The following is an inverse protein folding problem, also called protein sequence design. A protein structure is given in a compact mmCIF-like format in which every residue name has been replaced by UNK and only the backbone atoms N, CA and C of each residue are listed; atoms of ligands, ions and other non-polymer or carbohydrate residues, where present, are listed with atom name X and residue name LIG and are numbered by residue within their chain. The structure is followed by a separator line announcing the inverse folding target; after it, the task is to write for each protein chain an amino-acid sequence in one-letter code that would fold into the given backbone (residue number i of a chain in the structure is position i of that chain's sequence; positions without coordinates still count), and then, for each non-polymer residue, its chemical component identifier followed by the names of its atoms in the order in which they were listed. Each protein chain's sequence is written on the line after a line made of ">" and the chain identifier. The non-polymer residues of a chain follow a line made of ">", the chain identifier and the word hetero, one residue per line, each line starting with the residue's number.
data_IF_318143494156
#
_entry.id   IF_318143494156
#
_cell.length_a   1.000
_cell.length_b   1.000
_cell.length_c   1.000
_cell.angle_alpha   90.00
_cell.angle_beta   90.00
_cell.angle_gamma   90.00
#
_symmetry.space_group_name_H-M   'P 1'
#
loop_
_entity.id
_entity.type
_entity.pdbx_description
1 polymer ?
#
# COMPACT_ATOMS: atom_id res chain seq x y z
N UNK A 1 -22.40 -10.38 4.24
CA UNK A 1 -21.17 -9.09 4.17
C UNK A 1 -20.51 -9.45 5.11
N UNK A 2 -19.24 -9.64 5.18
CA UNK A 2 -18.26 -9.59 5.68
C UNK A 2 -18.41 -7.75 6.98
N UNK A 3 -17.62 -8.51 8.08
CA UNK A 3 -18.07 -7.44 9.16
C UNK A 3 -16.17 -6.78 9.25
N UNK A 4 -15.95 -5.86 9.61
CA UNK A 4 -14.58 -5.13 9.85
C UNK A 4 -13.43 -6.02 9.88
N UNK A 5 -13.31 -7.18 11.32
CA UNK A 5 -12.62 -7.39 11.28
C UNK A 5 -12.01 -9.00 10.44
N UNK A 6 -12.96 -9.20 9.79
CA UNK A 6 -13.37 -10.15 8.88
C UNK A 6 -12.40 -9.83 7.26
N UNK A 7 -12.70 -8.06 6.92
CA UNK A 7 -12.07 -7.80 6.02
C UNK A 7 -10.79 -7.45 6.24
N UNK A 8 -10.20 -6.93 7.57
CA UNK A 8 -8.92 -6.48 8.27
C UNK A 8 -8.45 -7.88 7.75
N UNK A 9 -8.41 -9.81 8.40
CA UNK A 9 -7.82 -10.58 8.23
C UNK A 9 -7.58 -10.82 6.89
N UNK A 10 -8.64 -10.44 5.73
CA UNK A 10 -8.78 -11.07 4.38
C UNK A 10 -7.34 -9.88 3.92
N UNK A 11 -7.30 -8.94 4.19
CA UNK A 11 -6.32 -7.94 3.55
C UNK A 11 -4.93 -7.88 4.01
N UNK A 12 -4.97 -8.51 5.79
CA UNK A 12 -3.27 -9.35 6.03
C UNK A 12 -3.28 -10.11 5.46
N UNK A 13 -3.78 -11.52 5.15
CA UNK A 13 -3.67 -12.64 4.80
C UNK A 13 -3.02 -12.37 3.25
N UNK A 14 -3.97 -11.95 2.48
CA UNK A 14 -3.41 -10.97 1.10
C UNK A 14 -2.29 -10.43 0.90
N UNK A 15 -1.93 -9.92 2.22
CA UNK A 15 -0.47 -8.85 1.74
C UNK A 15 0.30 -9.78 2.09
N UNK A 16 0.29 -10.88 2.70
CA UNK A 16 1.22 -11.84 3.05
C UNK A 16 1.68 -12.53 1.78
N UNK A 17 0.75 -12.67 0.86
CA UNK A 17 1.45 -13.59 -0.59
C UNK A 17 1.68 -12.59 -1.52
N UNK A 18 1.81 -11.36 -1.19
CA UNK A 18 2.27 -10.40 -2.41
C UNK A 18 3.88 -10.77 -2.81
N UNK A 19 4.14 -11.27 -3.79
CA UNK A 19 5.34 -11.68 -3.99
C UNK A 19 6.46 -11.08 -4.29
N UNK A 20 7.63 -10.52 -3.22
CA UNK A 20 8.06 -9.90 -3.67
C UNK A 20 9.63 -10.70 -4.10
N UNK A 21 10.37 -10.35 -4.51
CA UNK A 21 12.06 -11.32 -4.76
C UNK A 21 12.37 -11.44 -3.45
N UNK A 22 13.46 -12.24 -3.08
CA UNK A 22 13.84 -12.37 -2.24
C UNK A 22 15.85 -11.63 -2.41
N UNK A 23 16.17 -11.25 -3.54
CA UNK A 23 17.23 -10.97 -3.69
C UNK A 23 17.26 -9.17 -4.53
N UNK A 24 17.59 -8.43 -4.32
CA UNK A 24 18.38 -8.30 -3.28
C UNK A 24 18.09 -7.77 -1.75
N UNK A 25 18.03 -8.41 -0.81
CA UNK A 25 17.52 -8.64 0.54
C UNK A 25 17.32 -7.30 0.63
N UNK A 26 18.64 -5.91 0.67
CA UNK A 26 18.22 -4.70 1.22
C UNK A 26 17.10 -3.74 0.91
N UNK A 27 16.25 -4.27 -0.51
CA UNK A 27 15.33 -3.64 -1.08
C UNK A 27 14.22 -3.79 -0.90
N UNK A 28 14.02 -5.53 -0.91
CA UNK A 28 12.88 -6.03 -0.26
C UNK A 28 12.55 -6.43 1.02
N UNK A 29 13.02 -6.48 1.82
CA UNK A 29 13.15 -6.43 3.33
C UNK A 29 12.61 -5.50 4.23
N UNK A 30 12.85 -4.41 3.44
CA UNK A 30 12.22 -2.75 4.13
C UNK A 30 11.26 -2.71 3.85
N UNK A 31 10.56 -3.13 2.97
CA UNK A 31 8.87 -3.50 2.22
C UNK A 31 8.40 -4.62 2.84
N UNK A 32 8.93 -5.56 3.02
CA UNK A 32 8.14 -7.04 4.08
C UNK A 32 7.98 -6.52 5.46
N UNK A 33 8.86 -5.51 6.18
CA UNK A 33 8.83 -5.23 7.20
C UNK A 33 7.82 -3.76 6.94
N UNK A 34 7.78 -3.12 6.40
CA UNK A 34 6.75 -2.34 6.54
C UNK A 34 5.42 -2.49 6.23
N UNK A 35 5.30 -3.50 5.73
CA UNK A 35 3.96 -3.80 5.18
C UNK A 35 3.04 -4.90 6.38
N UNK A 36 3.96 -5.47 6.92
CA UNK A 36 4.00 -6.47 8.60
C UNK A 36 4.05 -6.12 9.67
N UNK A 37 3.92 -4.24 9.92
CA UNK A 37 3.65 -3.96 11.01
C UNK A 37 2.27 -3.74 10.96
N UNK A 38 1.90 -3.74 12.02
CA UNK A 38 0.63 -3.54 12.56
C UNK A 38 -0.46 -2.41 12.26
N UNK A 39 -1.35 -3.23 11.90
CA UNK A 39 -2.44 -1.40 11.03
C UNK A 39 -3.63 -1.85 10.98
N UNK A 40 -4.20 -0.50 10.99
CA UNK A 40 -6.04 -0.87 10.83
C UNK A 40 -6.64 -1.04 9.31
N UNK A 41 -5.78 -1.22 8.02
CA UNK A 41 -5.81 -1.53 7.07
C UNK A 41 -6.98 -0.12 6.83
N UNK A 42 -7.29 0.46 6.97
CA UNK A 42 -8.87 1.33 6.78
C UNK A 42 -9.00 1.72 5.52
N UNK A 43 -8.23 2.03 4.73
CA UNK A 43 -8.07 2.08 2.96
C UNK A 43 -8.75 1.35 1.93
N UNK A 44 -7.89 0.22 2.38
CA UNK A 44 -8.46 -1.23 1.89
C UNK A 44 -9.90 -1.35 2.24
N UNK A 45 -9.89 -1.66 3.73
CA UNK A 45 -11.60 -2.16 3.64
C UNK A 45 -12.68 -1.29 3.64
N UNK A 46 -12.52 0.21 3.24
CA UNK A 46 -13.83 0.58 3.20
C UNK A 46 -13.31 0.74 1.72
N UNK A 47 -12.45 0.43 0.73
CA UNK A 47 -12.72 -0.29 -0.33
C UNK A 47 -13.51 -1.40 -0.69
N UNK A 48 -13.15 -2.77 0.11
CA UNK A 48 -13.52 -3.76 0.26
C UNK A 48 -14.91 -3.59 0.85
N UNK A 49 -15.67 -2.70 1.75
CA UNK A 49 -16.94 -2.45 2.61
C UNK A 49 -17.61 -1.58 1.10
N UNK A 50 -17.12 -0.80 0.70
CA UNK A 50 -18.34 -0.62 -0.76
C UNK A 50 -18.47 -1.18 -1.79
N UNK A 51 -16.88 -2.05 -2.20
CA UNK A 51 -17.37 -3.17 -2.77
C UNK A 51 -18.30 -4.31 -2.95
N UNK A 52 -18.43 -4.58 -1.59
CA UNK A 52 -19.59 -5.73 -1.02
C UNK A 52 -20.91 -5.01 -1.05
N UNK A 53 -21.56 -3.88 -1.46
CA UNK A 53 -22.61 -3.27 -1.33
C UNK A 53 -23.06 -4.04 -2.78
N UNK A 54 -22.08 -4.03 -3.28
CA UNK A 54 -22.66 -4.22 -5.46
C UNK A 54 -22.48 -5.58 -5.69
N UNK A 55 -21.10 -6.68 -5.07
CA UNK A 55 -20.55 -8.10 -5.41
C UNK A 55 -20.58 -8.72 -4.24
N UNK A 56 -20.70 -9.35 -3.78
CA UNK A 56 -20.55 -10.71 -3.33
C UNK A 56 -18.70 -11.37 -2.77
N UNK A 57 -18.51 -11.28 -4.60
CA UNK A 57 -17.10 -11.94 -4.61
C UNK A 57 -15.66 -10.67 -4.51
N UNK A 58 -15.19 -10.63 -3.31
CA UNK A 58 -14.49 -9.61 -3.06
C UNK A 58 -12.67 -10.09 -3.93
N UNK A 59 -12.65 -11.22 -4.24
CA UNK A 59 -11.66 -11.28 -4.99
C UNK A 59 -11.15 -10.35 -6.54
N UNK A 60 -12.56 -10.15 -7.00
CA UNK A 60 -12.61 -9.33 -8.09
C UNK A 60 -12.10 -7.99 -7.03
N UNK A 61 -12.40 -7.41 -6.23
CA UNK A 61 -12.02 -5.66 -5.82
C UNK A 61 -9.84 -6.28 -4.99
N UNK A 62 -9.97 -7.45 -4.96
CA UNK A 62 -9.17 -7.90 -4.04
C UNK A 62 -7.50 -6.69 -4.43
N UNK A 63 -7.00 -7.02 -5.38
CA UNK A 63 -5.89 -6.35 -6.11
C UNK A 63 -5.93 -5.07 -5.92
N UNK A 64 -6.88 -4.30 -5.83
CA UNK A 64 -7.23 -3.07 -6.29
C UNK A 64 -7.48 -2.36 -4.83
N UNK A 65 -7.39 -3.16 -3.56
CA UNK A 65 -7.69 -2.70 -2.16
C UNK A 65 -6.27 -2.53 -1.77
N UNK A 66 -5.30 -4.47 -2.44
CA UNK A 66 -3.63 -4.35 -1.98
C UNK A 66 -3.10 -2.94 -2.47
N UNK A 67 -3.57 -2.90 -3.74
CA UNK A 67 -2.55 -1.51 -4.42
C UNK A 67 -2.44 -0.42 -3.51
N UNK A 68 -4.05 -0.35 -3.17
CA UNK A 68 -4.24 0.88 -2.27
C UNK A 68 -3.45 1.18 -0.84
N UNK A 69 -3.05 -0.09 -0.15
CA UNK A 69 -2.65 -0.26 0.72
C UNK A 69 -1.11 -0.50 1.00
N UNK A 70 -0.55 -0.97 -0.44
CA UNK A 70 0.89 -0.75 -0.92
C UNK A 70 1.36 0.82 -1.19
N UNK A 71 0.40 1.36 -1.92
CA UNK A 71 0.84 2.69 -2.34
C UNK A 71 0.84 3.57 -0.49
N UNK A 72 -0.13 3.31 -0.16
CA UNK A 72 -0.14 4.02 1.31
C UNK A 72 0.92 3.94 1.85
N UNK A 73 1.53 2.47 1.46
CA UNK A 73 2.89 2.37 3.07
C UNK A 73 3.86 2.86 2.24
N UNK A 74 4.13 3.02 0.74
CA UNK A 74 4.92 4.34 0.23
C UNK A 74 5.25 5.58 1.07
N UNK A 75 3.54 5.90 0.99
CA UNK A 75 3.80 7.84 1.07
C UNK A 75 3.93 7.54 2.27
N UNK A 76 4.26 5.96 2.97
CA UNK A 76 4.39 6.77 4.71
C UNK A 76 5.65 6.68 4.98
N UNK A 77 6.58 5.97 4.02
CA UNK A 77 8.27 5.71 4.27
C UNK A 77 8.33 7.18 3.64
N UNK A 78 8.14 7.72 2.27
CA UNK A 78 8.73 8.86 2.35
C UNK A 78 8.05 10.38 3.54
N UNK A 79 7.08 10.17 3.52
CA UNK A 79 6.42 11.28 4.86
C UNK A 79 7.30 10.78 6.24
N UNK A 80 7.56 9.19 6.67
CA UNK A 80 8.66 9.34 7.57
C UNK A 80 10.26 9.81 7.53
N UNK A 81 10.41 9.87 6.31
CA UNK A 81 12.10 10.65 6.03
C UNK A 81 12.06 12.19 5.72
N UNK A 82 10.39 12.59 5.81
CA UNK A 82 10.72 13.96 5.38
C UNK A 82 10.38 14.80 7.07
N UNK A 83 9.89 14.05 7.66
CA UNK A 83 9.22 14.14 9.26
C UNK A 83 10.75 13.98 9.81
N UNK A 84 11.56 13.18 9.44
CA UNK A 84 12.46 12.67 10.22
C UNK A 84 12.12 11.79 11.78
N UNK A 85 11.01 11.14 11.29
CA UNK A 85 10.11 10.27 12.14
C UNK A 85 10.89 9.43 12.62
N UNK A 86 11.55 9.25 14.11
CA UNK A 86 12.03 7.51 14.94
C UNK A 86 11.49 6.59 14.75
N UNK A 87 10.08 6.80 14.99
CA UNK A 87 8.79 5.28 14.89
C UNK A 87 7.36 5.86 13.98
N UNK A 88 7.25 4.38 13.78
CA UNK A 88 6.24 4.02 13.12
C UNK A 88 5.37 3.29 13.49
N UNK A 89 4.28 3.66 14.29
CA UNK A 89 3.50 2.30 15.07
C UNK A 89 4.05 1.34 16.19
N UNK A 90 4.99 2.31 16.65
CA UNK A 90 6.19 1.97 18.20
C UNK A 90 7.23 0.81 17.33
N UNK A 91 7.10 0.71 15.99
CA UNK A 91 8.63 0.20 15.34
C UNK A 91 9.43 1.16 14.73
N UNK A 92 11.19 1.19 14.59
CA UNK A 92 11.67 1.79 13.94
C UNK A 92 10.93 2.28 12.91
N UNK A 93 11.29 3.34 12.20
CA UNK A 93 11.02 3.82 10.71
C UNK A 93 12.20 3.00 10.11
N UNK A 94 11.53 2.71 8.66
CA UNK A 94 12.36 1.90 7.32
C UNK A 94 13.77 3.10 7.43
N UNK A 95 13.79 4.20 7.28
CA UNK A 95 15.41 4.92 7.00
C UNK A 95 15.64 4.79 8.59
N UNK A 96 15.35 4.57 9.71
CA UNK A 96 16.32 4.62 10.77
C UNK A 96 17.03 2.81 10.79
N UNK A 97 16.19 2.19 10.70
CA UNK A 97 15.92 0.29 10.21
C UNK A 97 17.36 0.01 9.92
N UNK A 98 17.61 0.92 8.25
CA UNK A 98 18.58 0.47 7.23
C UNK A 98 19.15 1.84 6.89
N UNK A 99 18.82 2.78 6.25
CA UNK A 99 19.47 4.05 6.05
C UNK A 99 17.91 4.77 4.76
N UNK A 100 18.22 6.01 4.89
CA UNK A 100 17.52 6.80 4.06
C UNK A 100 17.70 6.55 2.28
N UNK A 101 18.68 5.72 1.41
CA UNK A 101 19.01 5.69 0.46
C UNK A 101 17.76 4.45 0.20
N UNK A 102 18.25 3.23 1.15
CA UNK A 102 17.02 2.18 0.75
C UNK A 102 15.76 2.41 1.30
N UNK A 103 15.42 3.05 2.43
CA UNK A 103 14.03 3.53 2.02
C UNK A 103 13.34 4.33 1.43
N UNK A 104 14.12 5.25 0.32
CA UNK A 104 13.45 5.95 -0.62
C UNK A 104 13.86 4.39 -1.79
N UNK A 105 14.61 3.72 -2.14
CA UNK A 105 14.40 3.08 -2.96
C UNK A 105 13.27 2.19 -3.25
N UNK A 106 13.09 1.36 -1.66
CA UNK A 106 12.05 0.23 -1.19
C UNK A 106 10.74 1.27 -1.75
N UNK A 107 10.21 2.32 -1.20
CA UNK A 107 9.53 2.95 -1.41
C UNK A 107 8.89 3.19 -2.96
N UNK A 108 9.98 3.66 -3.36
CA UNK A 108 9.80 3.85 -4.89
C UNK A 108 9.63 2.81 -5.38
N UNK A 109 10.38 1.25 -5.12
CA UNK A 109 9.75 -0.12 -5.50
C UNK A 109 8.30 -0.54 -5.34
N UNK A 110 7.75 -0.31 -4.19
CA UNK A 110 6.36 -0.28 -3.57
C UNK A 110 5.26 1.04 -4.63
N UNK A 111 5.43 1.65 -5.24
CA UNK A 111 5.04 2.76 -6.32
C UNK A 111 4.52 1.79 -7.15
N UNK A 112 5.52 1.33 -8.09
CA UNK A 112 5.69 0.54 -9.17
C UNK A 112 5.02 -1.10 -8.64
N UNK A 113 5.10 -1.31 -7.48
CA UNK A 113 4.07 -2.41 -7.16
C UNK A 113 2.69 -2.40 -6.95
N UNK A 114 2.53 -1.12 -6.59
CA UNK A 114 0.74 -0.71 -6.19
C UNK A 114 0.16 -0.64 -8.01
N UNK A 115 1.04 0.07 -8.94
CA UNK A 115 0.80 0.22 -10.07
C UNK A 115 0.45 -1.19 -10.94
N UNK A 116 1.41 -2.27 -10.83
CA UNK A 116 1.47 -3.41 -11.34
C UNK A 116 0.62 -4.51 -10.53
N UNK A 117 -0.06 -4.40 -9.29
CA UNK A 117 -0.91 -4.70 -8.92
C UNK A 117 -2.55 -4.68 -9.48
N UNK A 118 -2.67 -3.25 -9.87
CA UNK A 118 -3.80 -2.91 -10.69
C UNK A 118 -3.95 -3.47 -12.01
N UNK A 119 -2.72 -3.61 -12.74
CA UNK A 119 -2.83 -4.26 -14.04
C UNK A 119 -2.77 -5.71 -14.04
N UNK A 120 -3.44 -6.35 -13.13
CA UNK A 120 -4.24 -7.57 -12.73
C UNK A 120 -4.97 -7.63 -12.97
N UNK A 121 -6.20 -6.58 -12.62
CA UNK A 121 -7.41 -6.16 -12.61
C UNK A 121 -8.22 -6.99 -14.32
N UNK A 122 -9.28 -6.75 -13.99
CA UNK A 122 -10.14 -7.26 -15.63
C UNK A 122 -10.16 -5.99 -16.31
N UNK A 123 -9.77 -6.34 -17.57
CA UNK A 123 -9.38 -5.27 -18.77
C UNK A 123 -10.83 -4.22 -18.66
N UNK A 124 -12.01 -5.00 -18.58
CA UNK A 124 -12.66 -4.06 -18.84
C UNK A 124 -13.50 -2.73 -17.46
N UNK A 125 -12.50 -3.10 -16.44
CA UNK A 125 -12.48 -2.13 -15.20
C UNK A 125 -11.26 -1.44 -15.06
N UNK A 126 -10.06 -2.05 -15.68
CA UNK A 126 -8.34 -1.71 -15.26
C UNK A 126 -8.22 0.26 -15.64
N UNK A 127 -8.67 0.44 -16.52
CA UNK A 127 -8.20 1.63 -17.20
C UNK A 127 -9.25 2.66 -16.21
N UNK A 128 -10.56 2.67 -15.85
CA UNK A 128 -11.35 3.42 -14.84
C UNK A 128 -10.70 2.91 -13.44
N UNK A 129 -10.01 1.79 -13.09
CA UNK A 129 -9.54 1.96 -12.05
C UNK A 129 -8.34 2.82 -11.62
N UNK A 130 -7.49 2.80 -12.94
CA UNK A 130 -6.00 3.40 -13.03
C UNK A 130 -6.26 4.58 -13.17
N UNK A 131 -7.26 5.17 -13.60
CA UNK A 131 -7.45 6.86 -13.88
C UNK A 131 -7.86 7.15 -12.76
N UNK A 132 -8.21 6.66 -12.20
CA UNK A 132 -8.97 7.06 -10.49
C UNK A 132 -7.71 7.09 -9.50
N UNK A 133 -7.24 5.97 -9.94
CA UNK A 133 -5.86 5.78 -8.58
C UNK A 133 -5.29 7.00 -8.80
N UNK A 134 -4.45 7.02 -10.49
CA UNK A 134 -3.33 8.05 -10.70
C UNK A 134 -3.84 9.55 -10.50
N UNK A 135 -4.99 9.78 -10.41
CA UNK A 135 -5.40 11.41 -10.03
C UNK A 135 -5.48 11.34 -8.37
N UNK A 136 -6.10 10.24 -8.20
CA UNK A 136 -5.60 10.37 -6.52
C UNK A 136 -4.13 10.65 -5.89
N UNK A 137 -2.89 9.92 -6.52
CA UNK A 137 -2.35 9.69 -6.46
C UNK A 137 -1.37 11.19 -6.46
N UNK A 138 -1.72 11.57 -7.69
CA UNK A 138 -1.59 13.29 -8.05
C UNK A 138 -1.72 14.75 -7.13
N UNK A 139 -2.83 13.95 -6.49
CA UNK A 139 -3.59 14.89 -5.36
C UNK A 139 -3.28 14.87 -4.32
N UNK A 140 -2.66 13.88 -3.68
CA UNK A 140 -1.81 13.38 -2.41
C UNK A 140 -0.44 14.46 -2.95
N UNK A 141 -0.02 13.92 -3.72
CA UNK A 141 1.47 14.78 -3.93
C UNK A 141 1.74 16.34 -4.05
N UNK A 142 0.55 16.44 -4.15
CA UNK A 142 0.40 18.10 -4.44
C UNK A 142 0.36 18.70 -3.20
N UNK A 143 -0.82 18.07 -2.44
CA UNK A 143 -1.03 18.35 -0.83
C UNK A 143 0.38 18.49 -0.11
N UNK A 144 1.37 17.52 -0.21
CA UNK A 144 2.34 17.35 0.63
C UNK A 144 3.57 18.33 0.16
N UNK A 145 3.59 19.17 -0.78
CA UNK A 145 4.44 20.20 -1.75
C UNK A 145 3.90 21.39 -0.81
N UNK A 146 2.23 21.37 -0.81
CA UNK A 146 2.02 22.73 -0.14
C UNK A 146 2.72 22.34 1.20
N UNK A 147 2.58 21.71 2.41
CA UNK A 147 2.97 22.20 3.71
C UNK A 147 4.13 21.61 4.05
N UNK A 148 5.33 22.10 2.75
CA UNK A 148 6.65 22.68 2.97
C UNK A 148 6.70 23.53 2.97
#
# INVERSE_FOLDING_TARGET
>A
MKDFSELQSLINDEILKIDFPSYPSNLYDPIKYILNLRAKRMRSIALLTSFQIYNSDLKVASDAALAIEVFHNFTLIHDDIMDNALLRRGSQTVHEKWDKNIAILSGDTMLVKSYSLLLGLDFSIQRNVLDVFSETANIRSNVDTITV
#
